data_IF_638894596184
#
_entry.id   IF_638894596184
#
_cell.length_a   1.000
_cell.length_b   1.000
_cell.length_c   1.000
_cell.angle_alpha   90.00
_cell.angle_beta   90.00
_cell.angle_gamma   90.00
#
_symmetry.space_group_name_H-M   'P 1'
#
loop_
_entity.id
_entity.type
_entity.pdbx_description
1 polymer ?
#
# COMPACT_ATOMS: atom_id res chain seq x y z
N UNK A 1 -2.58 -21.87 -9.26
CA UNK A 1 -3.65 -21.26 -8.10
C UNK A 1 -2.98 -21.62 -6.54
N UNK A 2 -2.10 -20.60 -6.26
CA UNK A 2 -1.31 -20.67 -4.73
C UNK A 2 -2.11 -19.61 -3.63
N UNK A 3 -2.24 -20.24 -2.54
CA UNK A 3 -2.50 -19.20 -1.49
C UNK A 3 -1.75 -19.54 -0.77
N UNK A 4 -0.77 -18.62 -0.13
CA UNK A 4 0.20 -19.38 1.00
C UNK A 4 1.55 -17.60 0.84
N UNK A 5 2.07 -17.03 2.23
CA UNK A 5 2.88 -16.58 2.30
C UNK A 5 4.40 -16.99 2.44
N UNK A 6 5.60 -15.82 2.62
CA UNK A 6 6.89 -16.12 2.94
C UNK A 6 7.39 -16.93 4.26
N UNK A 7 7.19 -17.94 4.64
CA UNK A 7 8.06 -18.73 5.87
C UNK A 7 9.84 -18.29 5.95
N UNK A 8 10.16 -17.45 5.31
CA UNK A 8 11.20 -16.90 5.84
C UNK A 8 11.35 -16.24 7.35
N UNK A 9 12.43 -16.74 8.12
CA UNK A 9 12.84 -16.50 9.39
C UNK A 9 13.44 -15.22 9.42
N UNK A 10 13.46 -14.36 10.41
CA UNK A 10 13.81 -13.21 10.63
C UNK A 10 15.92 -13.54 10.57
N UNK A 11 15.69 -14.42 11.04
CA UNK A 11 17.54 -14.96 10.94
C UNK A 11 18.09 -15.47 9.88
N UNK A 12 16.91 -15.03 8.42
CA UNK A 12 17.55 -15.42 7.38
C UNK A 12 18.06 -14.78 6.29
N UNK A 13 19.15 -14.76 6.02
CA UNK A 13 19.50 -13.71 4.96
C UNK A 13 18.95 -13.14 4.17
N UNK A 14 18.03 -13.98 3.15
CA UNK A 14 17.60 -13.81 2.08
C UNK A 14 16.37 -12.85 2.50
N UNK A 15 15.67 -13.18 3.61
CA UNK A 15 14.85 -12.08 3.79
C UNK A 15 15.49 -10.52 4.12
N UNK A 16 16.17 -10.40 4.16
CA UNK A 16 17.30 -8.88 4.16
C UNK A 16 17.34 -8.65 3.22
N UNK A 17 18.05 -9.53 2.32
CA UNK A 17 18.46 -9.03 0.75
C UNK A 17 16.82 -8.88 -0.17
N UNK A 18 15.86 -9.61 0.55
CA UNK A 18 14.67 -9.40 -0.23
C UNK A 18 13.89 -7.58 0.14
N UNK A 19 13.87 -7.91 1.12
CA UNK A 19 13.77 -6.61 1.97
C UNK A 19 14.55 -4.75 1.61
N UNK A 20 15.39 -5.17 1.22
CA UNK A 20 16.55 -4.23 0.84
C UNK A 20 16.49 -3.73 -0.66
N UNK A 21 16.09 -4.80 -1.45
CA UNK A 21 15.26 -4.89 -2.80
C UNK A 21 14.32 -3.77 -2.86
N UNK A 22 13.59 -4.37 -2.24
CA UNK A 22 11.70 -3.71 -2.28
C UNK A 22 12.11 -2.29 -1.52
N UNK A 23 12.87 -1.96 -0.90
CA UNK A 23 13.44 -0.48 -0.29
C UNK A 23 13.69 0.09 -1.14
N UNK A 24 14.84 -0.29 -2.14
CA UNK A 24 15.72 0.41 -3.41
C UNK A 24 14.29 0.70 -4.34
N UNK A 25 13.75 -0.31 -4.23
CA UNK A 25 12.38 0.07 -6.02
C UNK A 25 11.42 0.90 -5.65
N UNK A 26 11.03 0.88 -3.84
CA UNK A 26 9.71 1.40 -3.74
C UNK A 26 10.48 2.78 -3.83
N UNK A 27 11.25 3.27 -3.28
CA UNK A 27 12.28 4.98 -3.59
C UNK A 27 12.52 5.64 -4.61
N UNK A 28 12.83 4.58 -5.90
CA UNK A 28 12.92 4.61 -7.14
C UNK A 28 11.12 4.65 -7.94
N UNK A 29 10.62 3.80 -7.41
CA UNK A 29 9.29 4.33 -8.04
C UNK A 29 8.45 5.61 -7.20
N UNK A 30 8.79 6.09 -6.26
CA UNK A 30 8.02 7.25 -5.21
C UNK A 30 9.30 8.24 -5.32
N UNK A 31 9.61 8.90 -6.13
CA UNK A 31 10.68 9.96 -5.99
C UNK A 31 10.38 11.04 -4.91
N UNK A 32 9.04 11.34 -5.37
CA UNK A 32 8.51 12.51 -4.20
C UNK A 32 8.12 12.59 -2.99
N UNK A 33 7.92 11.42 -2.82
CA UNK A 33 7.68 10.72 -1.34
C UNK A 33 8.18 10.41 -0.56
N UNK A 34 7.62 10.18 1.24
CA UNK A 34 9.06 10.03 2.54
C UNK A 34 9.96 8.98 2.31
N UNK A 35 11.37 9.40 2.46
CA UNK A 35 12.28 8.64 2.11
C UNK A 35 12.47 7.15 3.25
N UNK A 36 11.42 7.62 4.32
CA UNK A 36 10.84 6.25 5.11
C UNK A 36 9.94 5.94 4.59
N UNK A 37 9.96 4.51 3.61
CA UNK A 37 9.19 3.22 3.28
C UNK A 37 8.42 2.52 4.63
N UNK A 38 7.03 2.96 4.15
CA UNK A 38 6.09 1.72 4.96
C UNK A 38 6.47 0.68 5.18
N UNK A 39 6.34 -0.02 6.44
CA UNK A 39 6.81 -1.57 6.33
C UNK A 39 6.17 -2.97 5.80
N UNK A 40 4.71 -2.00 6.04
CA UNK A 40 3.86 -3.24 5.16
C UNK A 40 3.61 -3.13 3.62
N UNK A 41 4.89 -2.42 3.19
CA UNK A 41 4.94 -2.11 1.49
C UNK A 41 6.53 -3.06 1.25
N UNK A 42 6.76 -3.28 2.05
CA UNK A 42 8.26 -3.91 1.60
C UNK A 42 8.04 -5.36 2.69
N UNK A 43 7.37 -5.67 3.55
CA UNK A 43 7.17 -7.62 3.87
C UNK A 43 6.01 -7.67 3.38
N UNK A 44 5.98 -8.96 3.17
CA UNK A 44 5.40 -9.76 2.40
C UNK A 44 3.94 -10.31 3.65
N UNK A 45 2.62 -10.36 3.00
CA UNK A 45 1.14 -11.00 3.85
C UNK A 45 1.34 -12.25 4.04
N UNK A 46 0.45 -12.98 4.97
CA UNK A 46 0.94 -14.22 5.19
C UNK A 46 -0.08 -15.32 4.55
N UNK A 47 -1.06 -14.60 3.78
CA UNK A 47 -2.07 -15.26 3.16
C UNK A 47 -1.30 -15.33 1.34
N UNK A 48 -0.22 -14.52 1.33
CA UNK A 48 -0.14 -13.63 -0.15
C UNK A 48 -1.10 -12.88 -1.27
N UNK A 49 -2.29 -12.79 -1.07
CA UNK A 49 -3.53 -12.48 -1.32
C UNK A 49 -4.23 -11.09 -0.13
N UNK A 50 -3.59 -10.04 0.36
CA UNK A 50 -3.91 -9.22 1.83
C UNK A 50 -3.87 -8.17 0.29
N UNK A 51 -5.66 -7.54 0.08
CA UNK A 51 -6.24 -6.50 -0.71
C UNK A 51 -6.14 -5.77 0.37
N UNK A 52 -5.72 -5.29 1.67
CA UNK A 52 -5.53 -4.14 2.27
C UNK A 52 -4.13 -3.46 2.87
N UNK A 53 -3.82 -2.41 3.06
CA UNK A 53 -2.97 -1.82 3.15
C UNK A 53 -3.56 -0.45 4.61
N UNK A 54 -2.68 0.09 5.62
CA UNK A 54 -3.09 1.23 6.56
C UNK A 54 -3.14 2.17 5.94
N UNK A 55 -4.14 3.12 6.36
CA UNK A 55 -4.14 4.48 4.94
C UNK A 55 -2.70 5.40 5.33
N UNK A 56 -1.70 5.13 5.99
CA UNK A 56 -0.89 5.67 6.04
C UNK A 56 0.23 5.22 4.93
N UNK A 57 0.23 3.86 4.92
CA UNK A 57 0.71 2.96 3.46
C UNK A 57 0.52 3.29 2.65
N UNK A 58 -1.30 3.53 1.81
CA UNK A 58 -1.68 4.05 0.86
C UNK A 58 -1.83 5.63 0.42
N UNK A 59 -1.27 6.25 1.94
CA UNK A 59 -1.11 7.73 1.30
C UNK A 59 0.16 8.29 1.04
N UNK A 60 1.58 7.41 1.71
CA UNK A 60 2.16 7.54 1.24
C UNK A 60 2.68 7.24 -0.66
N UNK A 61 2.00 6.17 -1.21
CA UNK A 61 1.74 6.62 -2.76
C UNK A 61 1.34 7.50 -3.40
N UNK A 62 0.74 8.87 -2.48
CA UNK A 62 -0.30 9.35 -3.30
C UNK A 62 0.67 10.03 -4.52
N UNK A 63 1.32 10.76 -4.14
CA UNK A 63 2.50 11.30 -5.09
C UNK A 63 2.25 11.26 -6.63
N UNK A 64 2.88 9.73 -6.68
CA UNK A 64 3.21 8.92 -7.47
C UNK A 64 1.73 8.68 -8.54
N UNK A 65 0.88 8.24 -7.99
CA UNK A 65 -0.03 7.93 -8.58
C UNK A 65 -0.98 9.39 -8.53
N UNK A 66 -1.04 10.29 -8.14
CA UNK A 66 -1.85 11.65 -8.35
C UNK A 66 -1.35 12.30 -9.87
N UNK A 67 0.17 11.70 -9.88
CA UNK A 67 0.77 12.17 -11.17
C UNK A 67 0.70 11.48 -12.71
N UNK A 68 0.28 9.96 -12.07
CA UNK A 68 0.19 8.88 -13.04
C UNK A 68 -0.77 8.77 -13.60
N UNK A 69 -2.22 9.94 -13.17
CA UNK A 69 -3.54 9.68 -13.39
C UNK A 69 -4.16 11.16 -13.71
N UNK A 70 -2.60 12.02 -13.72
CA UNK A 70 -3.38 13.83 -13.56
C UNK A 70 -4.27 14.17 -12.97
N UNK A 71 -4.50 13.55 -11.47
CA UNK A 71 -5.12 13.88 -10.43
C UNK A 71 -4.65 14.96 -9.92
N UNK A 72 -5.19 15.87 -8.92
CA UNK A 72 -4.86 16.63 -7.78
C UNK A 72 -4.30 15.41 -6.30
N UNK A 73 -3.47 16.17 -5.52
CA UNK A 73 -3.01 15.13 -4.32
C UNK A 73 -3.94 15.35 -3.64
N UNK A 74 -5.00 16.05 -3.61
CA UNK A 74 -6.20 16.04 -2.75
C UNK A 74 -7.68 15.39 -3.06
N UNK A 75 -7.67 15.47 -4.12
CA UNK A 75 -8.48 13.56 -5.07
C UNK A 75 -8.30 12.41 -4.29
N UNK A 76 -6.99 12.15 -4.61
CA UNK A 76 -6.17 11.15 -4.67
C UNK A 76 -6.49 10.46 -2.97
N UNK A 77 -5.84 11.78 -2.01
CA UNK A 77 -6.36 11.36 -0.58
C UNK A 77 -7.20 10.80 -0.59
N UNK A 78 -8.69 11.79 -1.29
CA UNK A 78 -10.09 11.69 -0.22
C UNK A 78 -10.67 10.35 -0.87
N UNK A 79 -10.05 10.36 -2.06
CA UNK A 79 -10.59 8.41 -2.39
C UNK A 79 -9.74 7.63 -1.19
N UNK A 80 -8.56 7.76 -0.87
CA UNK A 80 -7.67 6.97 0.10
C UNK A 80 -8.95 7.02 1.45
N UNK A 81 -9.19 7.91 1.73
CA UNK A 81 -10.04 8.15 3.00
C UNK A 81 -11.69 7.09 2.82
N UNK A 82 -12.11 7.49 1.73
CA UNK A 82 -13.38 7.05 1.33
C UNK A 82 -13.26 5.48 1.43
N UNK A 83 -12.03 5.41 0.79
CA UNK A 83 -11.36 3.56 0.89
C UNK A 83 -11.45 2.84 2.08
N UNK A 84 -11.53 4.08 2.97
CA UNK A 84 -10.91 3.40 4.33
C UNK A 84 -12.03 3.06 4.85
N UNK A 85 -11.36 2.14 5.87
CA UNK A 85 -12.68 1.06 6.82
C UNK A 85 -12.29 1.25 7.98
N UNK A 86 -12.72 1.37 9.23
CA UNK A 86 -12.00 1.63 10.44
C UNK A 86 -13.27 0.49 11.26
N UNK A 87 -12.33 -0.36 11.76
CA UNK A 87 -12.42 -1.42 12.77
C UNK A 87 -13.82 -0.40 14.02
N UNK A 88 -14.94 -0.98 14.61
CA UNK A 88 -15.85 -0.70 15.10
C UNK A 88 -15.03 -0.03 16.52
N UNK A 89 -14.21 -0.63 16.78
CA UNK A 89 -13.32 -0.50 18.29
C UNK A 89 -11.52 -0.82 17.54
N UNK A 90 -11.11 0.28 18.22
CA UNK A 90 -9.62 0.21 17.95
C UNK A 90 -8.52 -0.53 18.37
N UNK A 91 -9.11 -1.33 19.60
CA UNK A 91 -7.83 -2.79 19.47
C UNK A 91 -8.72 -4.17 18.89
N UNK A 92 -9.33 -3.41 18.14
CA UNK A 92 -9.57 -4.83 17.56
C UNK A 92 -9.41 -4.47 15.95
N UNK A 93 -8.93 -4.53 15.82
CA UNK A 93 -8.00 -3.81 14.51
C UNK A 93 -7.44 -2.88 13.91
N UNK A 94 -6.64 -2.49 12.86
CA UNK A 94 -6.17 -1.38 12.25
C UNK A 94 -7.27 -1.03 10.74
N UNK A 95 -7.47 0.63 11.04
CA UNK A 95 -7.92 1.52 10.06
C UNK A 95 -7.18 0.43 8.72
N UNK A 96 -7.74 0.23 7.76
CA UNK A 96 -7.75 -0.23 6.30
C UNK A 96 -8.11 0.08 4.96
N UNK A 97 -7.41 0.22 4.21
CA UNK A 97 -8.16 0.69 2.79
C UNK A 97 -8.19 -0.36 1.96
N UNK A 98 -9.08 -0.75 1.45
CA UNK A 98 -9.32 -1.71 0.49
C UNK A 98 -8.84 -1.07 -0.83
N UNK A 99 -7.09 -1.82 -1.50
CA UNK A 99 -6.71 -1.25 -2.41
C UNK A 99 -7.80 -1.41 -3.94
N UNK A 100 -8.33 -2.82 -4.08
CA UNK A 100 -9.42 -3.11 -5.16
C UNK A 100 -10.03 -2.23 -5.17
N UNK A 101 -11.25 -1.57 -4.49
CA UNK A 101 -12.32 -0.80 -4.43
C UNK A 101 -11.62 0.58 -4.54
N UNK A 102 -10.52 1.05 -4.36
CA UNK A 102 -9.79 2.31 -4.36
C UNK A 102 -9.36 2.52 -6.05
N UNK A 103 -8.72 1.26 -6.47
CA UNK A 103 -8.45 1.62 -7.70
C UNK A 103 -9.49 1.41 -8.84
N UNK A 104 -10.98 0.68 -8.59
CA UNK A 104 -12.33 0.62 -8.82
C UNK A 104 -12.70 2.33 -9.60
N UNK A 105 -12.67 3.26 -7.94
CA UNK A 105 -13.03 4.78 -8.11
C UNK A 105 -12.20 4.79 -8.67
N UNK A 106 -10.62 4.66 -8.51
CA UNK A 106 -10.43 6.03 -9.77
C UNK A 106 -10.32 5.98 -10.79
N UNK A 107 -10.11 4.37 -11.44
CA UNK A 107 -10.73 4.21 -12.92
C UNK A 107 -11.82 5.35 -12.98
N UNK A 108 -12.70 5.12 -12.63
CA UNK A 108 -14.37 5.52 -12.84
C UNK A 108 -14.10 7.17 -12.67
N UNK A 109 -13.31 7.68 -11.94
CA UNK A 109 -13.11 9.30 -12.36
C UNK A 109 -12.43 9.70 -13.66
N UNK A 110 -11.67 8.35 -14.52
CA UNK A 110 -11.03 8.65 -15.38
C UNK A 110 -11.79 8.83 -16.55
N UNK A 111 -13.09 8.19 -16.49
CA UNK A 111 -14.55 8.38 -17.74
C UNK A 111 -15.41 9.01 -17.48
N UNK A 112 -14.89 10.46 -16.93
CA UNK A 112 -15.53 11.46 -16.67
C UNK A 112 -14.82 12.76 -17.44
#
# INVERSE_FOLDING_TARGET
>A
MASGGSNLAASNPALDKAVSERVQALRAANPDADPRVPVELVTTSASGLDNNLTPAAALWQVPRVAQARQLSVEQVTQLVNQATQTPLLSFLGQPVVNILQLNMALDALKDK
#
